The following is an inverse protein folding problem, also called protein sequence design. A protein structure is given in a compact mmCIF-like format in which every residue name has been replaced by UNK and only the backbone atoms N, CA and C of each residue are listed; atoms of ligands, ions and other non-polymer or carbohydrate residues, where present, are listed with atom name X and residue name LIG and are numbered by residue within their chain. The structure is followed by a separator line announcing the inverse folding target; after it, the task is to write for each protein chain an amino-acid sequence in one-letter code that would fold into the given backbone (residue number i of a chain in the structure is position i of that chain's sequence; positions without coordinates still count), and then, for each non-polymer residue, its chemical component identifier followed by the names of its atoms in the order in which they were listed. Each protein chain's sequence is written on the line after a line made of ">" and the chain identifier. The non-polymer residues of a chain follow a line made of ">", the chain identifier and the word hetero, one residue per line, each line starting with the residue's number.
data_IF_435468188839
#
_entry.id   IF_435468188839
#
_cell.length_a   1.000
_cell.length_b   1.000
_cell.length_c   1.000
_cell.angle_alpha   90.00
_cell.angle_beta   90.00
_cell.angle_gamma   90.00
#
_symmetry.space_group_name_H-M   'P 1'
#
loop_
_entity.id
_entity.type
_entity.pdbx_description
1 polymer ?
#
# COMPACT_ATOMS: atom_id res chain seq x y z
N UNK A 1 -17.08 9.98 -17.33
CA UNK A 1 -16.65 10.95 -16.42
C UNK A 1 -15.32 11.50 -16.45
N UNK A 2 -14.86 12.91 -16.03
CA UNK A 2 -13.98 13.43 -15.44
C UNK A 2 -13.03 13.08 -14.56
N UNK A 3 -11.26 12.72 -14.40
CA UNK A 3 -11.05 11.88 -13.70
C UNK A 3 -9.99 12.56 -13.21
N UNK A 4 -9.59 12.65 -12.56
CA UNK A 4 -8.28 13.29 -11.53
C UNK A 4 -7.36 12.26 -11.33
N UNK A 5 -5.96 11.96 -11.79
CA UNK A 5 -5.05 11.40 -11.47
C UNK A 5 -3.90 12.31 -10.90
N UNK A 6 -3.84 12.00 -9.03
CA UNK A 6 -2.69 12.58 -8.18
C UNK A 6 -1.51 11.77 -8.43
N UNK A 7 -0.69 12.58 -8.82
CA UNK A 7 0.71 12.29 -9.45
C UNK A 7 1.76 13.29 -9.73
N UNK A 8 3.07 13.32 -9.17
CA UNK A 8 3.80 14.16 -8.84
C UNK A 8 4.80 13.83 -10.51
N UNK A 9 4.69 12.89 -11.34
CA UNK A 9 5.05 12.34 -12.62
C UNK A 9 3.90 11.58 -13.24
N UNK A 10 3.38 12.33 -14.18
CA UNK A 10 2.42 11.86 -15.03
C UNK A 10 3.47 10.86 -16.10
N UNK A 11 4.42 10.57 -16.46
CA UNK A 11 5.30 9.84 -17.37
C UNK A 11 5.50 8.04 -16.64
N UNK A 12 5.27 7.64 -15.34
CA UNK A 12 5.34 6.64 -14.61
C UNK A 12 4.49 5.54 -15.11
N UNK A 13 4.48 4.43 -15.73
CA UNK A 13 4.09 3.46 -16.51
C UNK A 13 2.14 2.98 -15.47
N UNK A 14 1.96 3.37 -14.51
CA UNK A 14 1.03 3.42 -13.75
C UNK A 14 0.21 4.72 -14.20
N UNK A 15 0.63 6.03 -14.27
CA UNK A 15 -0.44 7.09 -15.42
C UNK A 15 -0.91 6.72 -16.52
N UNK A 16 0.26 6.31 -17.15
CA UNK A 16 0.11 6.01 -19.03
C UNK A 16 -1.11 5.57 -18.40
N UNK A 17 -0.88 3.93 -17.98
CA UNK A 17 -1.83 3.16 -18.21
C UNK A 17 -3.63 3.15 -17.90
N UNK A 18 -3.39 4.10 -16.66
CA UNK A 18 -4.68 4.23 -16.09
C UNK A 18 -5.44 5.26 -17.11
N UNK A 19 -4.39 6.44 -17.34
CA UNK A 19 -5.12 7.39 -18.43
C UNK A 19 -5.81 6.60 -19.86
N UNK A 20 -4.26 5.74 -20.12
CA UNK A 20 -4.81 4.84 -21.48
C UNK A 20 -6.62 4.20 -21.18
N UNK A 21 -6.44 3.21 -20.19
CA UNK A 21 -7.68 2.28 -19.90
C UNK A 21 -8.93 3.19 -19.40
N UNK A 22 -8.76 4.69 -19.03
CA UNK A 22 -9.51 5.48 -18.71
C UNK A 22 -10.26 6.55 -19.95
N UNK A 23 -9.31 6.71 -21.01
CA UNK A 23 -9.50 7.52 -22.42
C UNK A 23 -10.34 6.80 -23.43
N UNK A 24 -10.15 5.05 -23.20
CA UNK A 24 -10.69 4.13 -24.07
C UNK A 24 -12.12 3.82 -23.62
N UNK A 25 -12.33 4.13 -22.77
CA UNK A 25 -13.40 4.58 -22.48
C UNK A 25 -14.77 5.08 -22.60
N UNK A 26 -14.28 6.18 -22.82
CA UNK A 26 -15.06 7.52 -23.27
C UNK A 26 -14.72 8.63 -22.16
N UNK A 27 -13.58 8.68 -20.93
CA UNK A 27 -13.35 9.29 -20.13
C UNK A 27 -12.28 10.50 -20.48
N UNK A 28 -12.45 11.57 -19.49
CA UNK A 28 -11.50 12.92 -19.42
C UNK A 28 -10.81 12.79 -18.63
N UNK A 29 -9.33 12.66 -18.37
CA UNK A 29 -8.48 12.50 -17.35
C UNK A 29 -7.37 13.44 -17.41
N UNK A 30 -7.10 14.02 -15.96
CA UNK A 30 -6.20 15.21 -15.98
C UNK A 30 -4.95 14.43 -15.13
N UNK A 31 -3.68 15.09 -15.13
CA UNK A 31 -3.08 14.53 -13.98
C UNK A 31 -2.13 15.15 -13.24
N UNK A 32 -2.30 15.68 -11.92
CA UNK A 32 -2.45 16.58 -11.11
C UNK A 32 -0.84 16.42 -10.43
N UNK A 33 -0.20 17.05 -10.11
CA UNK A 33 0.64 16.76 -9.12
C UNK A 33 0.21 17.74 -7.96
N UNK A 34 -0.05 16.61 -7.11
CA UNK A 34 -0.69 16.94 -5.39
C UNK A 34 0.02 17.74 -5.11
N UNK A 35 1.41 18.62 -5.01
CA UNK A 35 1.99 19.07 -4.29
C UNK A 35 2.06 20.64 -4.71
N UNK A 36 1.66 20.60 -6.45
CA UNK A 36 1.18 22.14 -6.81
C UNK A 36 -0.32 22.06 -6.44
N UNK A 37 -1.01 21.28 -5.79
CA UNK A 37 -2.86 21.83 -5.66
C UNK A 37 -2.63 22.34 -4.10
N UNK A 38 -3.59 23.40 -3.90
CA UNK A 38 -3.64 24.50 -2.60
C UNK A 38 -5.21 24.46 -3.14
N UNK A 39 -5.64 24.90 -1.46
CA UNK A 39 -6.83 24.70 -0.83
C UNK A 39 -7.17 26.15 -0.42
N UNK A 40 -8.25 26.36 -0.92
CA UNK A 40 -9.54 27.25 0.03
C UNK A 40 -10.08 26.70 1.26
N UNK A 41 -9.89 26.40 2.56
CA UNK A 41 -11.29 25.84 3.40
C UNK A 41 -12.05 26.90 3.94
N UNK A 42 -12.99 27.12 3.12
CA UNK A 42 -14.16 28.34 3.66
C UNK A 42 -15.38 27.61 3.72
N UNK A 43 -16.50 27.63 5.05
CA UNK A 43 -17.49 27.48 4.77
C UNK A 43 -18.55 27.31 3.73
N UNK A 44 -18.20 28.76 2.96
CA UNK A 44 -19.17 29.03 2.10
C UNK A 44 -18.68 28.66 1.00
N UNK A 45 -17.78 28.56 0.66
CA UNK A 45 -16.85 28.27 -0.83
C UNK A 45 -15.69 27.93 -0.90
N UNK A 46 -15.77 26.23 -0.33
CA UNK A 46 -14.67 25.41 -0.31
C UNK A 46 -14.42 25.06 -1.67
N UNK A 47 -12.96 25.39 -2.08
CA UNK A 47 -12.51 24.81 -3.30
C UNK A 47 -10.61 24.60 -3.54
N UNK A 48 -10.57 24.08 -4.65
CA UNK A 48 -9.30 23.42 -4.90
C UNK A 48 -8.45 24.03 -6.25
N UNK A 49 -7.39 24.44 -5.91
CA UNK A 49 -6.37 25.19 -6.69
C UNK A 49 -5.47 24.54 -7.30
N UNK A 50 -4.61 24.67 -8.96
CA UNK A 50 -4.03 23.62 -9.47
C UNK A 50 -3.12 25.19 -10.30
N UNK A 51 -1.86 25.42 -9.83
CA UNK A 51 -1.11 26.33 -11.01
C UNK A 51 -1.98 27.36 -11.41
N UNK A 52 -2.21 28.19 -10.12
CA UNK A 52 -3.08 29.13 -10.72
C UNK A 52 -4.72 29.30 -11.09
N UNK A 53 -5.13 28.21 -11.02
CA UNK A 53 -6.81 28.14 -11.56
C UNK A 53 -7.31 27.20 -10.57
N UNK A 54 -8.80 27.97 -10.18
CA UNK A 54 -9.34 26.70 -9.66
C UNK A 54 -10.11 25.79 -10.59
N UNK A 55 -9.65 24.68 -10.27
CA UNK A 55 -10.39 23.34 -10.58
C UNK A 55 -11.54 23.08 -10.56
N UNK A 56 -12.18 22.22 -11.81
CA UNK A 56 -13.57 21.95 -11.90
C UNK A 56 -13.83 20.95 -11.20
N UNK A 57 -15.19 20.38 -10.72
CA UNK A 57 -15.66 19.48 -10.46
C UNK A 57 -14.58 18.04 -10.74
N UNK A 58 -14.36 16.67 -10.52
CA UNK A 58 -14.15 15.87 -10.80
C UNK A 58 -14.95 14.93 -10.44
N UNK A 59 -15.35 13.61 -11.20
CA UNK A 59 -16.15 12.62 -10.66
C UNK A 59 -15.65 11.77 -10.12
N UNK A 60 -13.77 11.28 -10.03
CA UNK A 60 -13.31 10.31 -9.65
C UNK A 60 -11.90 10.94 -9.71
N UNK A 61 -11.38 10.60 -8.71
CA UNK A 61 -10.21 11.01 -8.03
C UNK A 61 -9.19 9.76 -7.77
N UNK A 62 -7.97 9.20 -8.40
CA UNK A 62 -7.09 8.43 -8.12
C UNK A 62 -5.66 8.56 -7.61
N UNK A 63 -5.49 8.29 -6.16
CA UNK A 63 -4.96 8.81 -5.63
C UNK A 63 -3.29 7.91 -6.08
N UNK A 64 -2.09 8.32 -6.69
CA UNK A 64 -0.65 7.87 -6.76
C UNK A 64 0.25 9.11 -5.56
N UNK A 65 -0.10 8.48 -4.27
CA UNK A 65 0.47 9.52 -3.59
C UNK A 65 1.84 8.57 -3.00
N UNK A 66 2.70 9.05 -3.02
CA UNK A 66 4.22 8.44 -2.83
C UNK A 66 4.35 8.67 -0.90
N UNK A 67 5.34 7.89 -0.61
CA UNK A 67 5.04 7.58 1.08
C UNK A 67 5.78 9.15 1.54
N UNK A 68 7.09 10.07 1.06
CA UNK A 68 7.60 11.25 0.99
C UNK A 68 6.49 12.26 1.29
N UNK A 69 5.37 11.93 0.61
CA UNK A 69 4.15 13.31 0.30
C UNK A 69 2.99 12.64 1.16
N UNK A 70 2.72 12.02 1.90
CA UNK A 70 1.77 10.92 2.62
C UNK A 70 0.96 12.49 3.28
N UNK A 71 1.42 13.35 4.21
CA UNK A 71 0.85 14.32 4.65
C UNK A 71 -0.08 14.99 3.72
N UNK A 72 0.44 15.52 2.94
CA UNK A 72 0.33 16.98 1.88
C UNK A 72 -1.09 16.29 0.87
N UNK A 73 -0.29 14.83 0.15
CA UNK A 73 -1.13 13.79 -1.03
C UNK A 73 -2.31 13.76 -0.09
N UNK A 74 -2.92 13.28 1.02
CA UNK A 74 -3.61 12.77 1.67
C UNK A 74 -4.43 13.86 1.65
N UNK A 75 -3.70 15.40 2.45
CA UNK A 75 -4.59 16.14 2.69
C UNK A 75 -5.20 16.73 1.13
N UNK A 76 -4.30 16.88 0.32
CA UNK A 76 -5.32 17.52 -1.25
C UNK A 76 -6.20 16.46 -1.88
N UNK A 77 -6.18 14.98 -1.61
CA UNK A 77 -7.04 13.73 -1.71
C UNK A 77 -8.45 14.11 -1.20
N UNK A 78 -7.98 14.70 0.06
CA UNK A 78 -9.51 15.01 1.22
C UNK A 78 -10.13 16.02 1.10
N UNK A 79 -9.63 16.60 0.06
CA UNK A 79 -10.37 18.08 -0.33
C UNK A 79 -11.28 17.68 -1.77
N UNK A 80 -10.55 17.24 -2.48
CA UNK A 80 -11.05 16.18 -3.29
C UNK A 80 -12.67 15.63 -2.79
N UNK A 81 -12.45 14.52 -1.92
CA UNK A 81 -13.50 14.09 -1.20
C UNK A 81 -14.34 14.72 -1.21
N UNK A 82 -13.95 15.89 -0.32
CA UNK A 82 -15.04 16.81 0.29
C UNK A 82 -15.85 17.67 -0.57
N UNK A 83 -15.51 17.88 -1.88
CA UNK A 83 -15.89 18.56 -2.60
C UNK A 83 -16.88 17.20 -3.67
N UNK A 84 -17.04 16.45 -3.46
CA UNK A 84 -18.15 15.26 -3.66
C UNK A 84 -17.19 14.57 -4.50
N UNK A 85 -15.80 14.36 -4.88
CA UNK A 85 -15.02 13.52 -6.04
C UNK A 85 -15.09 12.01 -5.24
N UNK A 86 -15.35 10.94 -5.90
CA UNK A 86 -15.25 9.43 -5.47
C UNK A 86 -13.50 9.41 -5.33
N UNK A 87 -13.09 9.04 -4.62
CA UNK A 87 -11.57 8.44 -3.96
C UNK A 87 -11.57 7.07 -5.00
N UNK A 88 -10.92 6.72 -5.70
CA UNK A 88 -10.10 5.18 -5.63
C UNK A 88 -9.67 4.75 -4.74
N UNK A 89 -8.97 5.58 -3.53
CA UNK A 89 -8.68 4.68 -2.18
C UNK A 89 -8.82 6.19 -0.99
N UNK A 90 -9.96 6.07 -0.45
CA UNK A 90 -9.85 7.37 0.64
C UNK A 90 -8.71 7.32 1.46
N UNK A 91 -8.36 8.81 1.58
CA UNK A 91 -7.25 9.49 1.91
C UNK A 91 -7.07 8.33 3.52
N UNK A 92 -8.37 8.58 4.57
CA UNK A 92 -7.87 7.96 5.66
C UNK A 92 -7.88 6.50 5.93
N UNK A 93 -7.82 5.73 4.47
CA UNK A 93 -7.66 4.06 4.01
C UNK A 93 -5.97 4.47 3.80
N UNK A 94 -5.69 5.29 2.54
CA UNK A 94 -4.12 5.29 2.85
C UNK A 94 -3.40 5.93 3.64
N UNK A 95 -3.79 6.49 4.82
CA UNK A 95 -3.00 6.81 6.02
C UNK A 95 -2.95 5.54 6.58
N UNK A 96 -3.92 4.89 7.37
CA UNK A 96 -4.08 3.47 7.67
C UNK A 96 -2.93 2.44 7.27
N UNK A 97 -2.99 2.69 6.01
CA UNK A 97 -2.07 1.04 5.24
C UNK A 97 -0.40 1.95 5.34
N UNK A 98 -0.34 2.67 5.17
CA UNK A 98 0.65 4.12 5.27
C UNK A 98 1.80 3.87 6.62
N UNK A 99 0.48 3.93 7.49
CA UNK A 99 1.23 3.69 9.03
C UNK A 99 1.32 2.35 9.36
N UNK A 100 2.60 1.13 9.23
CA UNK A 100 3.01 0.20 9.57
C UNK A 100 2.40 -0.90 10.30
N UNK A 101 2.65 0.14 11.94
CA UNK A 101 2.27 -0.33 13.36
C UNK A 101 0.97 -0.49 13.49
N UNK A 102 -0.08 0.61 12.83
CA UNK A 102 -1.80 0.65 12.89
C UNK A 102 -2.09 -0.36 11.93
N UNK A 103 -2.02 -0.21 10.56
CA UNK A 103 -1.76 -1.68 9.68
C UNK A 103 -2.20 -3.14 10.34
N UNK A 104 -0.86 -2.98 11.56
CA UNK A 104 -0.47 -5.02 11.25
C UNK A 104 -1.63 -4.42 12.45
N UNK A 105 -1.81 -3.87 13.57
CA UNK A 105 -2.95 -3.28 14.72
C UNK A 105 -4.55 -4.08 14.53
N UNK A 106 -4.59 -3.38 13.07
CA UNK A 106 -6.28 -3.62 12.62
C UNK A 106 -6.14 -4.78 11.61
N UNK A 107 -5.22 -5.51 11.17
CA UNK A 107 -5.14 -6.53 10.81
C UNK A 107 -5.58 -7.96 11.57
N UNK A 108 -4.64 -7.60 12.33
CA UNK A 108 -4.47 -8.57 14.24
C UNK A 108 -5.64 -8.79 14.66
N UNK A 109 -6.47 -7.36 14.98
CA UNK A 109 -8.11 -7.22 15.77
C UNK A 109 -8.88 -8.31 14.95
N UNK A 110 -8.46 -8.20 13.42
CA UNK A 110 -9.36 -8.84 12.51
C UNK A 110 -9.31 -9.94 12.29
N UNK A 111 -8.56 -10.62 12.89
CA UNK A 111 -7.73 -12.55 13.15
C UNK A 111 -7.53 -12.42 11.97
N UNK A 112 -6.31 -11.59 11.05
CA UNK A 112 -5.88 -12.19 9.81
C UNK A 112 -4.69 -12.34 10.30
N UNK A 113 -3.92 -13.37 9.71
CA UNK A 113 -2.80 -14.24 9.83
C UNK A 113 -1.70 -13.16 9.89
N UNK A 114 -0.67 -13.15 10.56
CA UNK A 114 0.40 -12.17 10.69
C UNK A 114 2.32 -12.89 10.90
N UNK A 115 2.71 -12.16 10.58
CA UNK A 115 4.39 -12.93 11.27
C UNK A 115 4.23 -12.10 12.29
N UNK A 116 4.62 -12.89 13.30
CA UNK A 116 4.58 -12.34 15.16
C UNK A 116 5.44 -11.11 14.50
N UNK A 117 4.64 -10.03 15.46
CA UNK A 117 5.60 -8.36 15.04
C UNK A 117 5.57 -8.09 16.51
N UNK A 118 6.77 -7.09 16.91
CA UNK A 118 6.70 -6.82 18.39
C UNK A 118 7.02 -5.48 18.16
N UNK A 119 6.98 -4.53 18.84
CA UNK A 119 7.77 -2.99 18.74
C UNK A 119 7.91 -2.66 20.54
N UNK A 120 9.31 -2.06 20.52
CA UNK A 120 9.66 -1.63 21.69
C UNK A 120 10.22 -0.40 21.64
N UNK A 121 9.71 0.70 22.70
CA UNK A 121 10.39 2.07 22.62
C UNK A 121 12.01 2.31 23.40
N UNK A 122 11.65 1.51 24.52
CA UNK A 122 12.99 1.24 25.70
C UNK A 122 13.86 0.16 25.31
N UNK A 123 15.24 0.75 25.15
CA UNK A 123 16.37 -0.37 25.54
C UNK A 123 16.61 -1.50 26.14
N UNK A 124 15.97 -1.65 27.25
CA UNK A 124 15.83 -2.72 27.84
C UNK A 124 14.70 -3.39 27.85
N UNK A 125 14.04 -2.83 27.00
CA UNK A 125 12.85 -4.40 26.17
C UNK A 125 13.39 -5.05 24.79
N UNK A 126 14.99 -5.00 24.81
CA UNK A 126 15.20 -6.02 23.61
C UNK A 126 15.03 -7.16 23.53
N UNK A 127 15.84 -7.73 24.53
CA UNK A 127 15.82 -9.42 24.84
C UNK A 127 14.64 -9.51 24.76
N UNK A 128 13.60 -9.28 25.81
CA UNK A 128 11.99 -9.81 25.83
C UNK A 128 11.37 -9.41 24.04
N UNK A 129 11.40 -8.46 23.56
CA UNK A 129 11.53 -7.85 22.43
C UNK A 129 11.39 -9.35 21.20
N UNK A 130 12.80 -9.79 21.61
CA UNK A 130 13.36 -10.58 20.63
C UNK A 130 13.32 -11.95 20.84
N UNK A 131 12.83 -12.77 22.18
CA UNK A 131 12.16 -13.91 22.34
C UNK A 131 10.34 -13.44 22.63
N UNK A 132 9.62 -12.82 22.53
CA UNK A 132 8.50 -12.39 21.25
C UNK A 132 8.43 -13.06 20.04
N UNK A 133 9.25 -12.88 19.38
CA UNK A 133 9.02 -13.14 17.64
C UNK A 133 9.67 -14.24 18.08
N UNK A 134 10.05 -14.93 18.95
CA UNK A 134 10.32 -16.58 18.66
C UNK A 134 11.92 -16.49 18.47
N UNK A 135 12.60 -15.74 18.61
CA UNK A 135 14.11 -15.10 18.74
C UNK A 135 14.75 -15.26 17.52
N UNK A 136 16.06 -15.26 16.97
CA UNK A 136 16.39 -15.45 15.86
C UNK A 136 16.09 -16.75 14.57
N UNK A 137 16.76 -16.66 13.73
CA UNK A 137 16.69 -15.38 12.47
C UNK A 137 15.38 -14.64 13.35
N UNK A 138 15.34 -13.29 12.82
CA UNK A 138 14.35 -12.67 12.66
C UNK A 138 14.75 -11.31 11.64
N UNK A 139 13.72 -10.56 11.61
CA UNK A 139 13.81 -9.20 10.53
C UNK A 139 13.64 -8.01 11.37
N UNK A 140 14.27 -7.22 11.20
CA UNK A 140 14.78 -5.75 12.10
C UNK A 140 13.64 -4.74 10.82
N UNK A 141 12.78 -4.30 10.38
CA UNK A 141 12.51 -2.76 10.36
C UNK A 141 12.27 -1.62 9.91
N UNK A 142 12.52 -0.66 10.01
CA UNK A 142 12.31 0.40 9.93
C UNK A 142 11.01 0.88 9.94
N UNK A 143 10.06 1.56 10.91
CA UNK A 143 8.72 1.94 10.35
C UNK A 143 8.43 3.23 9.41
N UNK A 144 8.88 3.53 9.21
CA UNK A 144 8.67 4.88 8.10
C UNK A 144 9.79 4.19 6.28
N UNK A 145 10.56 2.83 7.10
CA UNK A 145 11.06 2.79 5.63
C UNK A 145 10.16 1.94 4.61
N UNK A 146 10.18 2.29 3.34
CA UNK A 146 10.21 1.98 1.67
C UNK A 146 11.04 1.05 1.15
N UNK A 147 10.55 -0.02 -0.05
CA UNK A 147 10.92 -0.53 -0.62
C UNK A 147 12.13 -1.29 0.08
N UNK A 148 11.24 -2.05 0.81
CA UNK A 148 13.02 -2.81 1.50
C UNK A 148 14.28 -1.66 2.38
N UNK A 149 13.86 -0.38 1.90
CA UNK A 149 15.25 0.83 2.81
C UNK A 149 15.04 0.05 4.47
N UNK A 150 16.15 0.15 5.21
CA UNK A 150 15.79 -0.10 6.36
C UNK A 150 15.33 -1.90 7.22
N UNK A 151 15.32 -2.92 6.08
CA UNK A 151 15.00 -4.16 6.69
C UNK A 151 16.24 -4.91 6.76
N UNK A 152 16.26 -5.54 7.83
CA UNK A 152 17.49 -6.40 8.37
C UNK A 152 17.34 -7.58 8.56
N UNK A 153 17.50 -8.70 7.93
CA UNK A 153 17.88 -10.14 8.60
C UNK A 153 19.07 -10.32 9.63
N UNK A 154 18.87 -10.70 10.80
CA UNK A 154 19.41 -10.81 11.96
C UNK A 154 19.36 -12.34 12.14
N UNK A 155 20.34 -13.17 11.84
CA UNK A 155 20.41 -14.56 11.94
C UNK A 155 20.65 -14.98 13.28
N UNK A 156 21.43 -14.24 14.19
CA UNK A 156 21.81 -15.10 15.50
C UNK A 156 21.41 -13.38 16.52
N UNK A 157 20.57 -13.83 17.87
CA UNK A 157 20.80 -13.01 18.75
C UNK A 157 21.57 -11.96 19.08
N UNK A 158 22.75 -11.96 18.66
CA UNK A 158 23.66 -10.72 19.33
C UNK A 158 23.30 -9.78 17.78
N UNK A 159 23.38 -10.37 16.47
CA UNK A 159 23.58 -9.37 15.54
C UNK A 159 21.94 -8.39 15.98
N UNK A 160 20.78 -9.18 15.89
CA UNK A 160 19.73 -8.74 16.29
C UNK A 160 19.98 -7.50 17.26
N UNK A 161 20.58 -7.83 18.36
CA UNK A 161 20.96 -6.83 19.83
C UNK A 161 21.22 -5.79 18.84
N UNK A 162 22.35 -5.97 18.43
CA UNK A 162 23.10 -4.77 17.62
C UNK A 162 22.67 -3.90 16.64
N UNK A 163 21.85 -4.79 15.75
CA UNK A 163 21.02 -4.61 14.89
C UNK A 163 19.92 -2.89 15.69
N UNK A 164 19.24 -3.20 16.30
CA UNK A 164 17.99 -2.52 17.28
C UNK A 164 19.07 -1.72 18.03
N UNK A 165 20.03 -1.64 18.25
CA UNK A 165 20.36 -1.06 19.29
C UNK A 165 21.28 0.54 18.20
N UNK A 166 21.24 -0.03 17.29
CA UNK A 166 21.97 1.32 16.43
C UNK A 166 20.95 1.98 15.60
N UNK A 167 19.79 1.11 15.24
CA UNK A 167 18.81 2.37 15.04
C UNK A 167 18.28 2.89 15.79
N UNK A 168 17.91 2.34 17.27
CA UNK A 168 17.18 3.29 18.37
C UNK A 168 18.54 4.53 18.89
N UNK A 169 19.89 3.68 18.74
CA UNK A 169 21.04 5.11 18.68
C UNK A 169 20.36 6.55 17.53
N UNK A 170 19.76 5.83 16.66
CA UNK A 170 19.36 7.29 15.70
C UNK A 170 18.58 7.55 15.67
N UNK A 171 17.38 7.45 17.11
CA UNK A 171 16.08 7.73 16.95
C UNK A 171 15.12 7.01 16.00
N UNK A 172 15.37 5.76 15.50
CA UNK A 172 14.53 5.29 14.52
C UNK A 172 13.63 4.58 15.19
N UNK A 173 12.35 4.68 14.99
CA UNK A 173 11.39 3.45 15.46
C UNK A 173 11.32 2.62 14.35
N UNK A 174 11.05 0.98 14.83
CA UNK A 174 11.82 -0.04 14.58
C UNK A 174 10.52 -0.97 14.48
N UNK A 175 10.27 -2.05 13.98
CA UNK A 175 9.23 -3.26 14.58
C UNK A 175 10.21 -4.33 14.26
N UNK A 176 10.41 -5.06 15.22
CA UNK A 176 10.73 -6.69 15.21
C UNK A 176 9.77 -7.65 14.54
N UNK A 177 10.18 -8.45 14.06
CA UNK A 177 9.14 -9.62 13.31
C UNK A 177 9.94 -10.97 13.25
N UNK A 178 9.06 -11.70 13.38
CA UNK A 178 9.47 -13.43 13.29
C UNK A 178 10.10 -13.25 11.50
N UNK A 179 10.99 -14.33 11.52
CA UNK A 179 11.66 -14.33 10.02
C UNK A 179 10.98 -15.77 9.64
N UNK A 180 10.05 -16.03 8.56
CA UNK A 180 9.04 -17.01 7.74
C UNK A 180 10.08 -17.57 7.06
N UNK A 181 11.07 -18.65 6.95
CA UNK A 181 12.34 -19.87 6.31
C UNK A 181 11.84 -20.37 5.71
N UNK A 182 10.46 -20.61 6.03
CA UNK A 182 9.54 -21.54 4.41
C UNK A 182 9.10 -20.49 3.29
N UNK A 183 9.30 -19.46 3.24
CA UNK A 183 8.88 -18.43 2.34
C UNK A 183 10.05 -18.47 1.81
N UNK A 184 11.31 -18.77 2.21
CA UNK A 184 12.53 -19.00 0.74
C UNK A 184 12.90 -18.00 0.01
N UNK A 185 12.35 -16.29 0.66
CA UNK A 185 12.62 -15.35 0.63
C UNK A 185 11.90 -15.07 -1.14
N UNK A 186 10.73 -15.70 -0.96
CA UNK A 186 9.58 -15.47 -1.81
C UNK A 186 8.14 -15.10 -1.25
N UNK A 187 7.36 -14.39 -1.60
CA UNK A 187 6.15 -13.76 -1.71
C UNK A 187 5.42 -13.82 -2.89
N UNK A 188 3.85 -13.46 -2.16
CA UNK A 188 2.75 -13.19 -3.11
C UNK A 188 2.61 -12.08 -3.05
N UNK A 189 2.68 -11.60 -4.38
CA UNK A 189 1.60 -10.31 -4.29
C UNK A 189 -0.11 -10.32 -5.32
N UNK A 190 -1.01 -10.34 -4.70
CA UNK A 190 -2.32 -10.18 -4.91
C UNK A 190 -2.28 -8.83 -4.82
N UNK A 191 -3.18 -8.36 -6.22
CA UNK A 191 -3.71 -7.41 -6.28
C UNK A 191 -5.13 -7.11 -6.21
N UNK A 192 -5.69 -6.45 -5.25
CA UNK A 192 -7.06 -6.38 -5.02
C UNK A 192 -7.82 -5.63 -5.51
N UNK A 193 -8.89 -5.46 -6.53
CA UNK A 193 -9.66 -4.50 -7.12
C UNK A 193 -11.23 -4.92 -6.17
N UNK A 194 -11.61 -4.09 -5.51
CA UNK A 194 -12.79 -4.17 -4.44
C UNK A 194 -12.44 -5.34 -3.87
N UNK A 195 -13.59 -6.53 -4.09
CA UNK A 195 -13.96 -7.52 -3.94
C UNK A 195 -12.84 -8.77 -4.46
N UNK A 196 -12.64 -8.28 -5.68
CA UNK A 196 -11.62 -9.51 -6.21
C UNK A 196 -10.44 -9.16 -6.49
N UNK A 197 -9.52 -10.54 -6.14
CA UNK A 197 -8.22 -10.59 -6.25
C UNK A 197 -7.90 -10.48 -7.97
N UNK A 198 -7.84 -9.51 -8.65
CA UNK A 198 -7.76 -9.44 -10.31
C UNK A 198 -6.09 -10.13 -10.66
N UNK A 199 -5.13 -10.17 -9.98
CA UNK A 199 -4.22 -10.78 -10.54
C UNK A 199 -3.06 -10.99 -8.91
N UNK A 200 -2.18 -12.11 -9.68
CA UNK A 200 -1.38 -12.46 -8.27
C UNK A 200 -0.37 -13.33 -8.87
N UNK A 201 1.20 -13.01 -8.01
CA UNK A 201 2.70 -12.91 -8.81
C UNK A 201 3.34 -13.34 -7.72
N UNK A 202 3.81 -14.54 -7.90
CA UNK A 202 5.24 -14.84 -6.85
C UNK A 202 6.48 -13.75 -6.99
N UNK A 203 6.84 -13.48 -5.89
CA UNK A 203 8.12 -12.51 -6.40
C UNK A 203 9.01 -13.37 -5.28
N UNK A 204 10.60 -13.40 -6.15
CA UNK A 204 11.36 -14.18 -5.25
C UNK A 204 12.78 -13.42 -5.22
N UNK A 205 12.89 -13.48 -4.70
CA UNK A 205 14.14 -12.64 -4.37
C UNK A 205 15.60 -13.13 -5.11
N UNK A 206 16.80 -12.40 -5.23
CA UNK A 206 17.95 -13.17 -6.16
C UNK A 206 19.00 -13.73 -4.86
N UNK A 207 19.72 -14.52 -5.75
CA UNK A 207 20.44 -15.46 -4.51
C UNK A 207 20.95 -14.39 -3.62
N UNK A 208 21.43 -14.99 -2.89
CA UNK A 208 22.06 -14.13 -1.70
C UNK A 208 20.87 -12.84 -0.77
N UNK A 209 20.05 -12.70 -1.17
CA UNK A 209 18.80 -11.64 -0.56
C UNK A 209 17.99 -12.27 -0.48
N UNK A 210 17.40 -12.17 0.85
CA UNK A 210 15.54 -12.63 1.33
C UNK A 210 14.52 -11.63 0.94
N UNK A 211 14.93 -10.24 0.76
CA UNK A 211 13.99 -9.47 -0.15
C UNK A 211 13.50 -9.82 -1.13
N UNK A 212 12.08 -10.09 -1.85
CA UNK A 212 11.31 -10.00 -3.10
C UNK A 212 11.23 -9.23 -3.76
N UNK A 213 11.86 -7.96 -3.59
CA UNK A 213 11.24 -6.97 -4.26
C UNK A 213 11.85 -6.84 -5.41
N UNK A 214 11.34 -6.83 -6.73
CA UNK A 214 11.64 -6.52 -7.99
C UNK A 214 12.78 -5.43 -8.45
N UNK A 215 12.42 -4.41 -7.48
CA UNK A 215 13.34 -3.17 -8.17
C UNK A 215 14.43 -3.40 -6.96
N UNK A 216 14.82 -4.66 -6.53
CA UNK A 216 16.43 -5.16 -5.73
C UNK A 216 16.67 -5.95 -6.75
N UNK A 217 16.50 -6.18 -7.93
CA UNK A 217 16.20 -7.64 -8.91
C UNK A 217 15.87 -9.08 -8.69
N UNK A 218 14.97 -9.25 -7.71
CA UNK A 218 13.83 -10.06 -7.51
C UNK A 218 13.52 -10.54 -8.88
N UNK A 219 12.83 -11.98 -9.15
CA UNK A 219 11.84 -12.59 -10.22
C UNK A 219 10.76 -12.64 -9.70
N UNK A 220 9.57 -12.18 -11.15
CA UNK A 220 8.26 -12.41 -10.45
C UNK A 220 8.29 -13.75 -12.06
N UNK A 221 7.22 -14.58 -11.18
CA UNK A 221 6.36 -15.53 -12.53
C UNK A 221 4.59 -15.28 -11.73
N UNK A 222 3.93 -15.88 -12.82
CA UNK A 222 2.39 -16.11 -12.49
C UNK A 222 2.18 -17.11 -11.20
N UNK A 223 1.09 -16.58 -10.59
CA UNK A 223 1.24 -16.99 -8.56
C UNK A 223 -0.65 -17.96 -8.98
N UNK A 224 -0.05 -19.23 -8.90
CA UNK A 224 -1.89 -19.74 -8.48
C UNK A 224 -2.16 -19.49 -6.84
N UNK A 225 -3.00 -18.87 -7.03
CA UNK A 225 -3.52 -18.77 -5.25
C UNK A 225 -4.24 -19.56 -4.92
N UNK A 226 -4.22 -20.04 -3.79
CA UNK A 226 -5.38 -20.79 -2.95
C UNK A 226 -6.33 -20.24 -2.65
N UNK A 227 -8.29 -20.69 -2.27
CA UNK A 227 -9.00 -19.65 -1.99
C UNK A 227 -8.66 -19.31 -0.72
N UNK A 228 -7.91 -19.67 0.28
CA UNK A 228 -7.67 -18.94 1.71
C UNK A 228 -6.63 -17.59 1.16
N UNK A 229 -6.14 -17.61 0.39
CA UNK A 229 -4.86 -16.71 0.10
C UNK A 229 -5.50 -15.48 -0.45
N UNK A 230 -6.76 -15.97 -1.44
CA UNK A 230 -7.26 -14.89 -1.83
C UNK A 230 -8.42 -14.46 -0.87
N UNK A 231 -8.88 -14.71 -0.17
CA UNK A 231 -10.03 -14.39 0.96
C UNK A 231 -8.86 -13.92 2.02
N UNK A 232 -7.77 -13.84 2.56
CA UNK A 232 -7.42 -13.01 3.17
C UNK A 232 -6.74 -11.56 2.77
N UNK A 233 -6.40 -12.04 1.47
CA UNK A 233 -6.24 -11.23 0.91
C UNK A 233 -6.95 -9.60 0.27
N UNK A 234 -8.23 -9.84 0.18
CA UNK A 234 -9.57 -9.52 0.51
C UNK A 234 -9.78 -8.48 1.58
N UNK A 235 -9.54 -9.49 2.10
CA UNK A 235 -10.05 -9.46 3.65
C UNK A 235 -9.37 -8.42 4.28
N UNK A 236 -7.88 -8.53 4.30
CA UNK A 236 -7.02 -7.32 4.37
C UNK A 236 -7.17 -6.04 3.77
N UNK A 237 -7.49 -6.06 2.73
CA UNK A 237 -7.41 -4.71 1.43
C UNK A 237 -9.01 -4.10 2.39
N UNK A 238 -10.39 -4.72 3.04
CA UNK A 238 -11.05 -4.06 3.73
C UNK A 238 -11.11 -3.81 4.40
N UNK A 239 -9.98 -4.92 5.78
CA UNK A 239 -9.75 -3.69 6.61
C UNK A 239 -9.63 -2.55 6.91
N UNK A 240 -8.46 -2.21 5.90
CA UNK A 240 -7.97 -0.88 5.68
C UNK A 240 -8.45 0.08 5.01
N UNK A 241 -9.65 -0.44 4.35
CA UNK A 241 -10.88 0.26 3.89
C UNK A 241 -9.82 0.71 2.55
N UNK A 242 -9.50 -0.08 1.74
CA UNK A 242 -9.20 0.10 0.43
C UNK A 242 -9.59 -0.30 -0.60
N UNK A 243 -9.98 0.14 -1.58
CA UNK A 243 -10.90 -0.36 -3.10
C UNK A 243 -9.61 -0.87 -3.90
N UNK A 244 -8.39 -0.56 -3.96
CA UNK A 244 -6.92 -1.01 -4.37
C UNK A 244 -6.05 -1.49 -3.45
N UNK A 245 -5.63 -2.54 -3.59
CA UNK A 245 -4.36 -2.79 -2.46
C UNK A 245 -3.06 -3.40 -3.53
N UNK A 246 -2.12 -3.65 -3.11
CA UNK A 246 -1.22 -4.50 -3.31
C UNK A 246 -1.25 -5.38 -1.80
N UNK A 247 -1.71 -6.49 -1.87
CA UNK A 247 -1.43 -7.15 -0.80
C UNK A 247 -0.15 -8.58 -0.99
N UNK A 248 0.99 -8.29 0.82
CA UNK A 248 1.80 -9.11 0.13
C UNK A 248 1.46 -10.37 1.04
N UNK A 249 2.10 -11.83 0.47
CA UNK A 249 1.66 -12.57 1.95
C UNK A 249 3.01 -13.62 1.31
N UNK A 250 3.61 -14.01 2.75
CA UNK A 250 3.94 -15.13 2.94
C UNK A 250 3.52 -16.31 3.28
N UNK A 251 3.95 -17.59 2.56
CA UNK A 251 3.43 -18.71 2.73
C UNK A 251 4.45 -19.24 3.88
N UNK A 252 3.76 -19.52 5.28
CA UNK A 252 4.48 -20.27 5.90
C UNK A 252 3.80 -21.61 6.27
N UNK A 253 4.43 -22.61 7.10
CA UNK A 253 4.15 -23.90 7.57
C UNK A 253 2.59 -23.85 8.04
N UNK A 254 2.64 -22.85 8.88
CA UNK A 254 1.17 -23.07 9.53
C UNK A 254 -0.23 -22.13 8.48
N UNK A 255 0.14 -21.35 7.39
CA UNK A 255 -0.35 -21.16 6.44
C UNK A 255 -0.05 -19.90 5.91
N UNK A 256 -1.01 -19.30 5.18
CA UNK A 256 -0.88 -17.69 4.76
C UNK A 256 -0.69 -16.92 5.40
N UNK A 257 0.29 -15.48 5.33
CA UNK A 257 0.83 -14.76 6.64
C UNK A 257 0.67 -13.25 5.63
N UNK A 258 -0.36 -12.70 6.08
CA UNK A 258 -0.13 -11.39 5.43
C UNK A 258 0.74 -10.38 6.22
N UNK A 259 1.75 -9.66 5.05
CA UNK A 259 3.30 -9.27 5.85
C UNK A 259 3.00 -7.68 5.52
N UNK A 260 2.28 -7.04 4.47
CA UNK A 260 1.86 -5.55 4.13
C UNK A 260 0.72 -5.05 3.14
N UNK A 261 0.47 -4.38 3.21
CA UNK A 261 -0.97 -4.01 2.78
C UNK A 261 -0.57 -2.77 2.09
N UNK A 262 -0.41 -2.68 0.59
CA UNK A 262 -0.14 -1.60 -0.02
C UNK A 262 -1.10 -0.57 -0.71
N UNK A 263 -1.79 0.44 -0.12
CA UNK A 263 -2.44 1.52 -1.05
C UNK A 263 -2.13 1.89 -2.44
N UNK A 264 -1.15 1.77 -2.68
CA UNK A 264 -0.78 2.76 -4.01
C UNK A 264 0.18 1.50 -4.56
N UNK A 265 -0.49 0.65 -5.02
CA UNK A 265 0.70 -1.15 -5.83
C UNK A 265 1.09 -0.32 -6.89
N UNK A 266 2.49 -0.69 -7.52
CA UNK A 266 2.68 -1.07 -9.03
C UNK A 266 2.08 -1.52 -9.81
N UNK A 267 1.75 -1.20 -10.64
CA UNK A 267 0.93 -2.02 -11.74
C UNK A 267 2.20 -2.84 -12.87
N UNK A 268 3.12 -2.03 -13.19
CA UNK A 268 4.25 -2.65 -14.24
C UNK A 268 4.73 -4.02 -14.07
N UNK A 269 4.92 -4.08 -12.71
CA UNK A 269 5.69 -5.93 -12.78
C UNK A 269 4.84 -7.04 -13.15
N UNK A 270 3.41 -6.49 -12.38
CA UNK A 270 2.06 -7.57 -12.40
C UNK A 270 1.63 -7.32 -14.00
N UNK A 271 1.24 -6.38 -13.94
CA UNK A 271 0.82 -6.24 -15.33
C UNK A 271 1.46 -6.89 -16.86
N UNK A 272 2.93 -6.54 -16.40
CA UNK A 272 3.51 -7.49 -17.72
C UNK A 272 3.96 -8.67 -17.62
N UNK A 273 3.79 -9.35 -16.29
CA UNK A 273 4.13 -10.91 -15.78
C UNK A 273 2.87 -11.62 -15.90
N UNK A 274 1.72 -11.10 -15.88
CA UNK A 274 0.31 -11.94 -15.93
C UNK A 274 -0.40 -11.46 -17.20
N UNK A 275 -0.47 -10.40 -18.41
CA UNK A 275 -1.04 -9.95 -19.37
C UNK A 275 -2.41 -9.27 -18.86
N UNK A 276 -2.84 -9.26 -17.16
CA UNK A 276 -4.34 -8.79 -17.01
C UNK A 276 -4.12 -7.12 -17.27
N UNK A 277 -5.18 -6.88 -17.81
CA UNK A 277 -5.46 -5.36 -17.73
C UNK A 277 -6.21 -5.09 -16.45
N UNK A 278 -4.83 -4.81 -15.38
CA UNK A 278 -5.88 -4.22 -14.07
C UNK A 278 -6.16 -2.77 -14.27
N UNK A 279 -5.46 -2.06 -14.80
CA UNK A 279 -5.94 -0.56 -15.00
C UNK A 279 -7.08 -0.32 -15.29
N UNK A 280 -7.70 -1.31 -16.74
CA UNK A 280 -8.96 -1.51 -16.62
C UNK A 280 -9.81 -1.85 -15.77
N UNK A 281 -9.64 -2.76 -15.15
CA UNK A 281 -10.06 -3.07 -13.96
C UNK A 281 -10.53 -1.84 -12.81
N UNK A 282 -9.58 -1.32 -12.45
CA UNK A 282 -9.59 -0.21 -11.94
C UNK A 282 -10.55 0.80 -12.23
N UNK A 283 -10.60 1.53 -13.67
CA UNK A 283 -11.62 2.27 -14.28
C UNK A 283 -13.19 1.38 -14.05
N UNK A 284 -13.04 0.26 -14.59
CA UNK A 284 -14.48 -0.39 -14.27
C UNK A 284 -15.17 -0.47 -12.85
N UNK A 285 -14.31 -0.59 -11.09
CA UNK A 285 -14.80 -0.49 -10.57
C UNK A 285 -14.79 1.52 -10.05
N UNK A 286 -14.25 2.44 -10.53
CA UNK A 286 -15.00 3.64 -10.63
C UNK A 286 -16.14 3.82 -11.39
N UNK A 287 -16.22 3.20 -12.32
CA UNK A 287 -18.25 3.51 -13.10
C UNK A 287 -18.76 3.08 -12.45
N UNK A 288 -19.11 2.34 -11.22
CA UNK A 288 -19.74 1.53 -10.44
C UNK A 288 -19.85 2.31 -9.24
N UNK A 289 -19.33 2.78 -8.88
CA UNK A 289 -18.97 3.63 -8.00
C UNK A 289 -19.03 5.10 -7.51
N UNK A 290 -19.05 5.44 -8.52
CA UNK A 290 -18.53 7.15 -8.67
C UNK A 290 -20.24 7.42 -9.03
N UNK A 291 -20.59 7.19 -8.28
CA UNK A 291 -22.22 7.47 -8.29
C UNK A 291 -22.69 9.10 -7.82
N UNK A 292 -23.75 9.63 -7.83
CA UNK A 292 -24.03 10.96 -7.28
C UNK A 292 -23.99 10.80 -6.28
N UNK A 293 -25.15 9.50 -5.59
CA UNK A 293 -25.33 9.04 -4.56
C UNK A 293 -24.00 9.21 -3.36
N UNK A 294 -22.91 8.66 -3.69
CA UNK A 294 -21.48 8.67 -2.84
C UNK A 294 -21.16 10.22 -2.48
N UNK A 295 -21.33 11.31 -3.52
CA UNK A 295 -21.30 12.44 -2.47
C UNK A 295 -22.00 13.29 -1.37
N UNK A 296 -23.38 12.23 -1.25
CA UNK A 296 -24.09 12.23 0.04
C UNK A 296 -23.59 12.04 1.27
N UNK A 297 -22.50 10.67 1.41
CA UNK A 297 -22.29 10.04 2.28
C UNK A 297 -21.02 10.64 2.78
N UNK A 298 -20.52 11.71 2.35
CA UNK A 298 -18.95 12.52 2.63
C UNK A 298 -19.34 13.34 4.17
N UNK A 299 -20.87 13.81 3.75
CA UNK A 299 -21.14 14.74 5.30
C UNK A 299 -21.54 14.12 6.63
N UNK A 300 -20.71 13.06 6.55
CA UNK A 300 -21.27 12.76 8.69
C UNK A 300 -19.66 12.63 8.77
#
# INVERSE_FOLDING_TARGET
>A
MKIAILSRDGTLYFCKRLREAAMRRGHLVEILDPLSCYMNINPAASSIHYKGRRLPHFDAVIPRIGSAITFYGTAALRQFELLGSYPLNESVAITRARDKLRSLQLLARQGIDLPITGIAHSPDDTSDLIKMVGGAPLVVKLVEGTQGIGVVLAETRQAAESVIDAFRGLNAHILVQEYIAEAKGCDIRCLVVGNEVVAAIERCAKAGDFRSNLHRGGVASIATITPRERDIAIKAAQTLGLDVAGVDILRAARGPLVMEVNASPGLEGIEKTTGVDIAGRMIQWIERHATPEFCLKIGG
#
